data_IF_025871191291
#
_entry.id   IF_025871191291
#
_cell.length_a   1.000
_cell.length_b   1.000
_cell.length_c   1.000
_cell.angle_alpha   90.00
_cell.angle_beta   90.00
_cell.angle_gamma   90.00
#
_symmetry.space_group_name_H-M   'P 1'
#
loop_
_entity.id
_entity.type
_entity.pdbx_description
1 polymer ?
#
# COMPACT_ATOMS: atom_id res chain seq x y z
N UNK A 1 58.27 -24.68 29.19
CA UNK A 1 56.63 -24.76 29.38
C UNK A 1 56.10 -23.34 29.33
N UNK A 2 55.36 -23.11 27.85
CA UNK A 2 54.82 -22.52 27.52
C UNK A 2 53.57 -22.07 27.58
N UNK A 3 52.53 -20.68 27.77
CA UNK A 3 51.72 -20.65 28.37
C UNK A 3 51.34 -19.56 27.05
N UNK A 4 50.56 -20.30 26.14
CA UNK A 4 49.69 -19.46 25.22
C UNK A 4 48.28 -18.61 26.11
N UNK A 5 48.82 -17.65 25.24
CA UNK A 5 47.85 -16.04 25.68
C UNK A 5 46.33 -16.56 24.73
N UNK A 6 45.41 -16.81 25.47
CA UNK A 6 43.94 -16.82 24.25
C UNK A 6 43.85 -15.08 24.54
N UNK A 7 43.50 -14.76 22.85
CA UNK A 7 43.20 -13.48 22.57
C UNK A 7 42.00 -13.69 22.24
N UNK A 8 40.91 -13.13 22.97
CA UNK A 8 39.81 -12.52 22.86
C UNK A 8 39.35 -11.40 21.60
N UNK A 9 38.93 -11.71 20.42
CA UNK A 9 38.41 -11.10 19.49
C UNK A 9 36.99 -10.76 20.38
N UNK A 10 37.04 -9.15 20.34
CA UNK A 10 35.86 -8.21 20.11
C UNK A 10 35.02 -8.47 19.04
N UNK A 11 33.95 -8.87 18.89
CA UNK A 11 33.32 -8.87 17.64
C UNK A 11 33.11 -7.50 17.90
N UNK A 12 33.40 -6.37 16.95
CA UNK A 12 32.54 -5.00 17.07
C UNK A 12 31.69 -5.40 15.90
N UNK A 13 30.18 -5.26 15.99
CA UNK A 13 29.03 -5.39 15.37
C UNK A 13 29.18 -3.65 14.93
N UNK A 14 29.80 -3.33 13.82
CA UNK A 14 29.66 -2.65 13.01
C UNK A 14 28.11 -2.07 12.50
N UNK A 15 27.51 -1.89 13.16
CA UNK A 15 25.78 -1.68 12.49
C UNK A 15 25.89 -0.58 10.90
N UNK A 16 26.36 -1.44 10.15
CA UNK A 16 26.08 -0.10 8.82
C UNK A 16 24.80 0.63 8.87
N UNK A 17 24.73 1.71 9.34
CA UNK A 17 23.81 2.58 8.99
C UNK A 17 23.76 2.91 7.44
N UNK A 18 22.23 2.15 7.04
CA UNK A 18 22.46 1.70 5.44
C UNK A 18 21.48 3.25 5.41
N UNK A 19 21.51 3.98 4.14
CA UNK A 19 21.28 5.33 4.10
C UNK A 19 19.71 4.94 3.76
N UNK A 20 18.43 6.15 3.97
CA UNK A 20 17.75 5.83 3.69
C UNK A 20 16.98 5.49 2.53
N UNK A 21 18.33 6.19 1.47
CA UNK A 21 17.51 5.30 -0.15
C UNK A 21 17.83 3.73 -0.29
N UNK A 22 18.27 2.92 0.44
CA UNK A 22 18.69 1.89 0.98
C UNK A 22 17.65 0.99 0.77
N UNK A 23 16.57 1.30 1.64
CA UNK A 23 15.98 1.16 2.23
C UNK A 23 14.20 1.05 1.58
N UNK A 24 14.75 2.05 0.63
CA UNK A 24 12.99 2.55 0.04
C UNK A 24 13.03 1.95 -1.14
N UNK A 25 14.26 1.48 -1.90
CA UNK A 25 14.60 0.54 -3.79
C UNK A 25 14.83 -1.05 -3.41
N UNK A 26 14.57 -1.77 -2.45
CA UNK A 26 14.97 -3.19 -2.23
C UNK A 26 13.98 -3.93 -3.22
N UNK A 27 14.55 -5.48 -3.86
CA UNK A 27 14.33 -6.15 -4.30
C UNK A 27 14.49 -7.32 -3.68
N UNK A 28 13.44 -8.51 -4.06
CA UNK A 28 13.45 -10.01 -3.70
C UNK A 28 13.44 -10.58 -5.06
N UNK A 29 13.97 -11.57 -5.28
CA UNK A 29 13.80 -13.22 -6.18
C UNK A 29 12.90 -13.91 -5.96
N UNK A 30 11.37 -14.08 -6.53
CA UNK A 30 10.53 -14.76 -5.85
C UNK A 30 11.24 -16.22 -6.46
N UNK A 31 10.94 -17.61 -6.06
CA UNK A 31 11.36 -18.77 -6.90
C UNK A 31 10.49 -18.71 -8.25
N UNK A 32 9.67 -18.22 -9.05
CA UNK A 32 9.68 -18.10 -10.23
C UNK A 32 10.01 -17.36 -11.07
N UNK A 33 11.00 -16.75 -10.75
CA UNK A 33 11.92 -15.80 -11.43
C UNK A 33 11.50 -14.52 -11.51
N UNK A 34 10.12 -14.51 -10.91
CA UNK A 34 9.88 -12.71 -10.83
C UNK A 34 10.73 -12.00 -9.87
N UNK A 35 10.59 -11.05 -10.02
CA UNK A 35 11.30 -9.77 -8.90
C UNK A 35 9.94 -9.12 -8.15
N UNK A 36 10.15 -9.11 -6.90
CA UNK A 36 9.31 -8.70 -5.71
C UNK A 36 10.34 -7.11 -5.49
N UNK A 37 9.44 -5.77 -5.74
CA UNK A 37 10.15 -4.87 -5.22
C UNK A 37 8.97 -4.66 -3.71
N UNK A 38 10.43 -3.75 -2.62
CA UNK A 38 9.99 -3.44 -1.96
C UNK A 38 10.46 -2.10 -0.79
N UNK A 39 9.92 -1.74 0.10
CA UNK A 39 10.64 -0.90 0.87
C UNK A 39 10.25 -0.99 2.61
N UNK A 40 11.42 -0.64 3.11
CA UNK A 40 10.96 -0.59 4.78
C UNK A 40 11.07 1.10 5.10
N UNK A 41 9.69 0.76 6.30
CA UNK A 41 9.96 2.35 6.55
C UNK A 41 9.06 1.98 8.35
N UNK A 42 9.60 2.90 9.11
CA UNK A 42 9.28 2.70 10.64
C UNK A 42 10.25 2.40 10.94
N UNK A 43 10.26 1.57 13.05
CA UNK A 43 11.09 0.89 13.49
C UNK A 43 11.41 -0.73 12.85
N UNK A 44 13.12 -0.43 12.67
CA UNK A 44 13.55 -1.56 12.41
C UNK A 44 13.40 -2.99 12.79
N UNK A 45 12.99 -3.25 14.12
CA UNK A 45 12.99 -3.81 15.32
C UNK A 45 11.71 -4.14 15.84
N UNK A 46 10.79 -3.04 15.23
CA UNK A 46 9.30 -3.37 15.44
C UNK A 46 8.46 -4.18 15.07
N UNK A 47 7.30 -4.02 15.27
CA UNK A 47 6.35 -5.11 15.11
C UNK A 47 5.67 -5.25 13.65
N UNK A 48 5.94 -6.47 12.66
CA UNK A 48 6.14 -6.27 11.25
C UNK A 48 4.70 -6.38 10.94
N UNK A 49 4.52 -5.46 10.25
CA UNK A 49 3.48 -5.26 9.67
C UNK A 49 3.31 -5.16 7.65
N UNK A 50 2.85 -5.90 7.15
CA UNK A 50 3.19 -5.82 5.41
C UNK A 50 2.07 -4.87 5.10
N UNK A 51 2.52 -3.98 4.19
CA UNK A 51 1.50 -2.62 3.84
C UNK A 51 1.74 -2.89 2.38
N UNK A 52 0.16 -2.83 1.83
CA UNK A 52 -0.24 -3.58 0.60
C UNK A 52 -0.82 -2.03 -0.33
N UNK A 53 -0.25 -1.39 -1.19
CA UNK A 53 -0.47 0.16 -1.61
C UNK A 53 -1.70 0.13 -2.07
N UNK A 54 -2.22 1.49 -2.55
CA UNK A 54 -3.64 1.84 -3.14
C UNK A 54 -3.52 1.17 -4.73
N UNK A 55 -4.22 1.93 -5.30
CA UNK A 55 -4.36 1.74 -7.12
C UNK A 55 -4.67 2.86 -7.61
N UNK A 56 -3.99 3.42 -8.72
CA UNK A 56 -2.56 2.72 -8.89
C UNK A 56 -1.52 3.50 -8.06
N UNK A 57 -0.76 2.56 -7.56
CA UNK A 57 0.53 3.12 -6.70
C UNK A 57 1.56 2.07 -6.50
N UNK A 58 2.54 2.21 -5.55
CA UNK A 58 3.62 1.47 -5.64
C UNK A 58 4.02 1.25 -3.70
N UNK A 59 5.40 0.66 -3.71
CA UNK A 59 5.91 0.70 -2.51
C UNK A 59 5.95 2.26 -1.96
N UNK A 60 6.39 2.61 -2.20
CA UNK A 60 6.36 4.52 -2.03
C UNK A 60 5.33 5.22 -1.37
N UNK A 61 4.12 5.09 -1.78
CA UNK A 61 2.79 5.49 -1.05
C UNK A 61 2.83 5.18 1.04
N UNK A 62 3.78 4.59 1.44
CA UNK A 62 4.06 4.26 2.86
C UNK A 62 5.40 5.51 3.38
N UNK A 63 5.77 5.91 2.40
CA UNK A 63 6.74 6.97 2.70
C UNK A 63 6.62 7.63 3.55
N UNK A 64 4.98 9.01 3.47
CA UNK A 64 4.68 9.57 4.27
C UNK A 64 4.51 9.08 5.88
N UNK A 65 4.04 8.00 6.04
CA UNK A 65 3.77 7.21 6.98
C UNK A 65 4.79 7.15 7.71
N UNK A 66 5.90 7.05 7.16
CA UNK A 66 7.47 6.37 8.37
C UNK A 66 7.52 6.88 9.36
N UNK A 67 7.13 8.25 10.01
CA UNK A 67 7.07 9.20 11.22
C UNK A 67 6.33 7.95 12.12
N UNK A 68 4.51 7.61 11.63
CA UNK A 68 3.11 7.49 12.45
C UNK A 68 4.06 6.20 12.48
N UNK A 69 4.83 5.21 11.46
CA UNK A 69 5.09 3.49 11.57
C UNK A 69 6.33 3.83 12.84
N UNK A 70 7.01 4.57 13.18
CA UNK A 70 8.06 4.61 13.90
C UNK A 70 7.19 4.93 15.78
N UNK A 71 6.57 5.96 15.63
CA UNK A 71 5.36 6.24 16.65
C UNK A 71 4.93 5.13 17.40
N UNK A 72 4.29 4.24 16.16
CA UNK A 72 3.64 2.96 16.21
C UNK A 72 4.56 1.97 16.78
N UNK A 73 5.69 1.81 17.03
CA UNK A 73 6.89 0.87 16.78
C UNK A 73 6.19 -0.41 15.97
N UNK A 74 6.10 -0.05 14.82
CA UNK A 74 5.88 -0.80 13.41
C UNK A 74 7.49 -1.16 12.54
N UNK A 75 7.61 -2.02 12.35
CA UNK A 75 8.40 -2.15 11.30
C UNK A 75 7.52 -2.38 9.51
N UNK A 76 7.26 -1.00 9.28
CA UNK A 76 6.41 -1.23 7.71
C UNK A 76 6.81 -1.93 6.65
N UNK A 77 6.67 -2.83 5.94
CA UNK A 77 6.77 -3.49 4.63
C UNK A 77 5.89 -3.33 3.36
N UNK A 78 6.70 -2.52 2.73
CA UNK A 78 5.67 -1.90 1.70
C UNK A 78 5.95 -3.01 0.82
N UNK A 79 5.33 -3.08 0.00
CA UNK A 79 5.28 -4.40 -1.00
C UNK A 79 4.78 -3.58 -2.28
N UNK A 80 5.47 -4.00 -3.57
CA UNK A 80 5.58 -3.22 -4.78
C UNK A 80 4.33 -4.82 -5.25
N UNK A 81 2.95 -4.47 -5.71
CA UNK A 81 2.11 -5.77 -6.36
C UNK A 81 2.91 -5.73 -8.11
N UNK A 82 2.47 -6.71 -8.53
CA UNK A 82 2.82 -7.00 -9.57
C UNK A 82 2.94 -6.45 -10.88
N UNK A 83 3.48 -5.44 -11.31
CA UNK A 83 3.74 -4.72 -12.08
C UNK A 83 3.80 -3.12 -11.42
N UNK A 84 3.88 -3.30 -10.49
CA UNK A 84 4.13 -1.78 -9.89
C UNK A 84 5.53 -1.79 -9.95
N UNK A 85 5.97 -0.33 -9.46
CA UNK A 85 7.16 -0.41 -8.65
C UNK A 85 8.24 -1.38 -10.00
N UNK A 86 8.99 -1.82 -9.02
CA UNK A 86 10.06 -2.47 -8.76
C UNK A 86 9.59 -3.95 -9.28
N UNK A 87 8.11 -4.15 -8.89
CA UNK A 87 7.65 -5.87 -8.84
C UNK A 87 6.99 -6.21 -10.58
N UNK A 88 7.88 -6.96 -11.03
CA UNK A 88 8.09 -8.20 -12.39
C UNK A 88 6.42 -8.42 -12.72
N UNK A 89 5.84 -7.38 -14.00
CA UNK A 89 4.19 -8.17 -14.27
C UNK A 89 4.54 -9.35 -14.64
N UNK A 90 2.81 -10.09 -13.56
CA UNK A 90 2.83 -11.45 -14.34
C UNK A 90 0.91 -11.20 -15.09
N UNK A 91 1.13 -11.74 -16.32
CA UNK A 91 -0.37 -11.74 -16.97
C UNK A 91 -0.69 -12.95 -16.26
N UNK A 92 -2.27 -11.99 -15.73
CA UNK A 92 -2.95 -13.37 -15.80
C UNK A 92 -3.03 -13.32 -14.00
N UNK A 93 -2.16 -12.33 -13.35
CA UNK A 93 -2.26 -12.86 -11.89
C UNK A 93 -3.68 -12.88 -11.23
N UNK A 94 -4.05 -13.10 -10.33
CA UNK A 94 -5.06 -12.90 -9.42
C UNK A 94 -4.90 -12.81 -7.93
N UNK A 95 -6.06 -12.11 -7.45
CA UNK A 95 -5.76 -11.93 -6.04
C UNK A 95 -5.60 -12.49 -5.04
N UNK A 96 -5.59 -14.00 -5.19
CA UNK A 96 -5.34 -15.18 -4.69
C UNK A 96 -4.24 -15.88 -5.07
N UNK A 97 -2.96 -15.20 -5.84
CA UNK A 97 -1.81 -15.44 -6.23
C UNK A 97 -1.17 -14.92 -4.85
N UNK A 98 -1.65 -13.40 -4.28
CA UNK A 98 -0.73 -12.92 -4.11
C UNK A 98 -0.71 -13.08 -2.26
N UNK A 99 -1.28 -13.20 -1.41
CA UNK A 99 -0.76 -14.64 -0.40
C UNK A 99 0.29 -15.69 -0.77
N UNK A 100 0.59 -16.09 -2.11
CA UNK A 100 2.26 -17.04 -2.00
C UNK A 100 3.27 -16.01 -2.17
N UNK A 101 3.11 -15.43 -2.91
CA UNK A 101 4.18 -13.92 -2.68
C UNK A 101 4.40 -13.41 -1.45
N UNK A 102 3.64 -13.26 -0.59
CA UNK A 102 3.61 -12.64 0.89
C UNK A 102 4.30 -13.70 1.62
N UNK A 103 3.81 -15.11 1.57
CA UNK A 103 4.40 -15.89 2.38
C UNK A 103 6.13 -16.39 1.88
N UNK A 104 6.20 -16.50 0.47
CA UNK A 104 7.81 -16.61 0.19
C UNK A 104 8.58 -15.46 0.64
N UNK A 105 8.23 -14.25 0.03
CA UNK A 105 8.74 -12.84 0.78
C UNK A 105 9.01 -13.62 2.75
N UNK A 106 7.78 -13.68 3.62
CA UNK A 106 8.11 -13.46 4.99
C UNK A 106 9.04 -14.70 5.28
N UNK A 107 8.46 -15.75 4.46
CA UNK A 107 9.80 -16.66 4.88
C UNK A 107 11.23 -16.61 4.26
N UNK A 108 11.59 -16.24 3.57
CA UNK A 108 13.74 -15.45 3.08
C UNK A 108 13.58 -15.07 3.98
N UNK A 109 12.80 -13.73 4.41
CA UNK A 109 13.22 -12.68 5.62
C UNK A 109 12.69 -12.70 6.59
N UNK A 110 12.55 -14.35 7.34
CA UNK A 110 12.63 -15.11 8.61
C UNK A 110 11.30 -14.45 9.67
N UNK A 111 10.58 -13.91 8.93
CA UNK A 111 9.60 -13.10 9.56
C UNK A 111 8.18 -14.04 10.02
N UNK A 112 8.51 -15.04 10.74
CA UNK A 112 7.11 -15.76 11.15
C UNK A 112 5.48 -15.85 11.35
N UNK A 113 5.43 -13.93 12.02
CA UNK A 113 4.35 -13.57 12.30
C UNK A 113 4.28 -11.89 11.73
N UNK A 114 3.25 -11.92 11.31
CA UNK A 114 3.04 -9.94 10.48
C UNK A 114 1.79 -10.18 10.50
N UNK A 115 1.69 -8.91 10.49
CA UNK A 115 0.04 -8.01 10.31
C UNK A 115 -0.16 -7.39 8.89
N UNK A 116 -1.49 -7.51 8.71
CA UNK A 116 -1.04 -6.94 7.07
C UNK A 116 -2.52 -5.93 6.88
N UNK A 117 -2.08 -4.54 6.52
CA UNK A 117 -2.43 -3.45 6.34
C UNK A 117 -2.74 -3.21 4.94
N UNK A 118 -3.95 -3.29 4.56
CA UNK A 118 -4.30 -3.24 2.60
C UNK A 118 -5.24 -1.58 2.83
N UNK A 119 -4.62 -0.36 2.07
CA UNK A 119 -4.73 0.89 2.19
C UNK A 119 -5.76 1.23 0.58
N UNK A 120 -6.83 0.95 0.38
CA UNK A 120 -7.84 1.43 -0.98
C UNK A 120 -7.94 0.23 -1.63
N UNK A 121 -7.03 0.27 -2.65
CA UNK A 121 -6.52 -1.02 -4.04
C UNK A 121 -5.97 -2.11 -3.07
N UNK A 122 -5.27 -1.95 -2.39
CA UNK A 122 -4.35 -2.89 -1.45
C UNK A 122 -5.26 -4.11 -0.42
N UNK A 123 -6.88 -3.76 0.24
CA UNK A 123 -7.59 -4.11 0.80
C UNK A 123 -8.39 -5.89 0.59
N UNK A 124 -8.66 -6.21 -1.04
CA UNK A 124 -8.74 -6.99 -0.93
C UNK A 124 -7.53 -7.95 -1.03
N UNK A 125 -6.09 -7.52 -1.44
CA UNK A 125 -5.29 -8.83 -1.24
C UNK A 125 -4.64 -8.79 0.13
N UNK A 126 -5.45 -7.68 1.16
CA UNK A 126 -5.20 -8.28 2.69
C UNK A 126 -6.01 -9.20 2.99
N UNK A 127 -7.72 -8.93 2.68
CA UNK A 127 -8.37 -10.09 2.72
C UNK A 127 -8.03 -11.51 2.13
N UNK A 128 -7.40 -11.67 0.91
CA UNK A 128 -6.78 -12.88 0.14
C UNK A 128 -5.82 -13.60 1.48
N UNK A 129 -4.90 -12.20 1.89
CA UNK A 129 -3.94 -13.33 3.32
C UNK A 129 -4.75 -13.18 4.19
N UNK A 130 -5.53 -12.64 4.28
CA UNK A 130 -6.82 -13.50 5.65
C UNK A 130 -7.23 -15.05 5.14
N UNK A 131 -7.71 -15.01 4.21
CA UNK A 131 -8.28 -15.87 3.91
C UNK A 131 -7.59 -17.27 3.58
N UNK A 132 -6.32 -17.17 2.45
CA UNK A 132 -5.26 -18.34 2.46
C UNK A 132 -4.43 -18.51 3.41
N UNK A 133 -3.87 -17.46 4.22
CA UNK A 133 -2.52 -17.73 5.13
C UNK A 133 -3.39 -18.25 6.63
N UNK A 134 -2.25 -18.99 7.62
CA UNK A 134 -2.48 -19.53 8.63
C UNK A 134 -2.69 -17.97 9.83
N UNK A 135 -3.75 -18.44 10.98
CA UNK A 135 -4.35 -17.60 11.28
C UNK A 135 -2.47 -17.42 12.76
N UNK A 136 -1.54 -18.31 12.44
CA UNK A 136 -0.23 -17.88 13.53
C UNK A 136 0.41 -16.95 12.76
N UNK A 137 -0.01 -17.10 11.42
CA UNK A 137 1.07 -16.27 10.32
C UNK A 137 0.72 -14.45 10.40
N UNK A 138 -0.24 -15.04 9.74
CA UNK A 138 -1.09 -13.65 9.68
C UNK A 138 -2.20 -13.39 11.40
N UNK A 139 -1.30 -12.29 11.84
CA UNK A 139 -1.56 -11.59 13.50
C UNK A 139 -3.01 -11.23 13.31
N UNK A 140 -3.11 -10.16 12.36
CA UNK A 140 -3.90 -8.70 12.54
C UNK A 140 -4.45 -8.51 11.12
N UNK A 141 -5.54 -8.20 10.64
CA UNK A 141 -5.71 -7.27 9.37
C UNK A 141 -6.08 -6.24 9.22
N UNK A 142 -5.63 -5.20 8.74
CA UNK A 142 -6.37 -3.94 8.74
C UNK A 142 -6.88 -3.44 6.99
N UNK A 143 -7.60 -2.36 7.07
CA UNK A 143 -8.40 -2.37 5.73
C UNK A 143 -8.77 -0.94 6.00
N UNK A 144 -7.97 -0.27 5.43
CA UNK A 144 -8.09 1.06 5.58
C UNK A 144 -8.92 2.10 3.72
N UNK A 145 -9.81 2.40 4.42
CA UNK A 145 -10.57 3.05 2.73
C UNK A 145 -10.35 2.44 1.75
N UNK A 146 -10.97 0.65 2.49
CA UNK A 146 -10.51 -0.29 1.24
C UNK A 146 -11.35 -0.44 -0.21
N UNK A 147 -10.66 -0.90 -1.00
CA UNK A 147 -11.55 -0.86 -2.30
C UNK A 147 -12.67 -2.14 -2.14
N UNK A 148 -14.12 -1.82 -2.67
CA UNK A 148 -15.52 -2.06 -2.33
C UNK A 148 -15.42 -3.37 -3.24
N UNK A 149 -16.41 -4.18 -2.65
CA UNK A 149 -16.27 -5.45 -3.56
C UNK A 149 -17.71 -5.62 -3.98
N UNK A 150 -17.20 -5.52 -5.74
CA UNK A 150 -18.90 -4.69 -6.90
C UNK A 150 -19.46 -6.11 -6.67
N UNK A 151 -19.67 -7.04 -5.98
CA UNK A 151 -21.06 -8.12 -6.12
C UNK A 151 -22.16 -7.12 -4.99
N UNK A 152 -22.12 -6.35 -4.20
CA UNK A 152 -22.45 -5.38 -3.58
C UNK A 152 -23.35 -4.44 -4.76
N UNK A 153 -23.04 -4.53 -5.87
CA UNK A 153 -23.65 -4.03 -6.94
C UNK A 153 -23.35 -2.47 -6.89
N UNK A 154 -23.28 -2.01 -7.87
CA UNK A 154 -23.06 -0.31 -8.31
C UNK A 154 -23.99 0.45 -8.48
N UNK A 155 -24.97 0.43 -7.43
CA UNK A 155 -25.93 1.87 -7.80
C UNK A 155 -25.59 3.15 -6.91
N UNK A 156 -24.12 2.57 -6.08
CA UNK A 156 -23.60 3.98 -5.39
C UNK A 156 -22.33 4.05 -6.16
N UNK A 157 -21.60 3.35 -7.02
CA UNK A 157 -20.67 3.41 -7.98
C UNK A 157 -20.93 4.51 -9.03
N UNK A 158 -19.78 5.80 -8.92
CA UNK A 158 -19.82 6.86 -9.82
C UNK A 158 -19.94 6.01 -11.33
N UNK A 159 -20.78 7.02 -12.32
CA UNK A 159 -21.09 6.42 -13.71
C UNK A 159 -19.08 6.21 -14.76
N UNK A 160 -18.65 7.11 -13.99
CA UNK A 160 -16.90 7.39 -15.09
C UNK A 160 -16.45 5.89 -14.76
N UNK A 161 -16.48 5.77 -13.09
CA UNK A 161 -15.83 4.27 -12.89
C UNK A 161 -16.42 2.97 -13.22
N UNK A 162 -17.91 2.95 -13.87
CA UNK A 162 -18.54 2.15 -14.22
C UNK A 162 -18.04 1.84 -15.64
N UNK A 163 -17.88 3.23 -16.12
CA UNK A 163 -17.33 3.21 -17.54
C UNK A 163 -15.75 2.76 -17.99
N UNK A 164 -14.70 3.17 -16.96
CA UNK A 164 -13.51 2.58 -16.77
C UNK A 164 -13.36 0.95 -16.56
N UNK A 165 -14.46 0.25 -15.82
CA UNK A 165 -14.69 -0.98 -16.03
C UNK A 165 -14.52 -1.69 -17.04
N UNK A 166 -15.75 -1.45 -17.34
CA UNK A 166 -16.27 -1.65 -19.37
C UNK A 166 -15.42 -1.57 -19.87
N UNK A 167 -14.37 -0.27 -19.78
CA UNK A 167 -13.85 -0.22 -20.75
C UNK A 167 -12.43 -1.35 -20.88
N UNK A 168 -11.76 -0.79 -19.55
CA UNK A 168 -10.91 -2.46 -19.34
C UNK A 168 -11.50 -3.57 -19.99
N UNK A 169 -12.46 -4.20 -19.61
CA UNK A 169 -13.08 -5.49 -19.80
C UNK A 169 -13.03 -5.94 -21.06
N UNK A 170 -13.26 -4.87 -21.82
CA UNK A 170 -13.74 -5.09 -23.31
C UNK A 170 -12.86 -4.33 -24.57
N UNK A 171 -11.66 -3.48 -23.91
CA UNK A 171 -10.52 -3.00 -24.33
C UNK A 171 -9.51 -2.95 -23.36
N UNK A 172 -9.39 -3.31 -22.96
CA UNK A 172 -7.71 -3.21 -22.45
C UNK A 172 -6.49 -2.34 -23.03
N UNK A 173 -6.72 -2.96 -24.62
CA UNK A 173 -5.27 -2.49 -25.12
C UNK A 173 -5.83 -1.55 -25.01
N UNK A 174 -6.55 -0.59 -25.62
CA UNK A 174 -6.98 0.90 -25.47
C UNK A 174 -7.05 1.79 -24.39
N UNK A 175 -7.33 1.27 -23.45
CA UNK A 175 -7.10 1.73 -21.82
C UNK A 175 -6.00 1.74 -21.55
N UNK A 176 -4.75 0.76 -21.64
CA UNK A 176 -3.82 1.18 -21.52
C UNK A 176 -2.97 2.18 -22.17
N UNK A 177 -3.14 2.08 -23.57
CA UNK A 177 -2.56 3.52 -24.23
C UNK A 177 -2.97 4.90 -23.94
N UNK A 178 -4.60 4.84 -23.40
CA UNK A 178 -5.14 5.88 -23.10
C UNK A 178 -4.53 6.41 -21.77
N UNK A 179 -4.42 5.37 -20.58
CA UNK A 179 -3.32 5.76 -19.24
C UNK A 179 -2.19 6.17 -19.52
N UNK A 180 -1.40 5.48 -19.99
CA UNK A 180 -0.18 6.04 -20.21
C UNK A 180 0.20 7.09 -20.94
N UNK A 181 -0.91 7.54 -21.99
CA UNK A 181 -0.65 8.94 -22.91
C UNK A 181 -1.25 10.11 -21.47
N UNK A 182 -2.41 9.66 -20.99
CA UNK A 182 -2.90 10.52 -19.36
C UNK A 182 -1.52 10.60 -18.82
N UNK A 183 -0.90 9.86 -18.39
CA UNK A 183 0.53 9.53 -17.54
C UNK A 183 1.42 11.14 -17.82
N UNK A 184 1.74 10.41 -18.90
CA UNK A 184 2.76 11.43 -19.95
C UNK A 184 2.46 13.06 -19.92
N UNK A 185 1.52 12.90 -20.38
CA UNK A 185 0.48 14.31 -20.21
C UNK A 185 0.07 15.40 -19.35
N UNK A 186 0.02 14.68 -17.71
CA UNK A 186 0.35 14.92 -16.56
C UNK A 186 1.57 15.00 -16.43
N UNK A 187 2.27 14.50 -16.39
CA UNK A 187 4.16 14.32 -15.68
C UNK A 187 4.57 15.56 -17.00
N UNK A 188 4.46 15.95 -18.08
CA UNK A 188 4.93 16.89 -18.79
C UNK A 188 4.32 18.36 -18.07
N UNK A 189 3.02 18.40 -17.69
CA UNK A 189 2.27 19.71 -16.96
C UNK A 189 2.91 20.05 -15.97
N UNK A 190 2.96 18.87 -14.82
CA UNK A 190 2.91 19.59 -13.51
C UNK A 190 4.84 19.71 -13.62
N UNK A 191 5.85 18.86 -14.58
CA UNK A 191 7.27 19.32 -14.43
C UNK A 191 7.53 20.85 -15.39
N UNK A 192 6.57 21.16 -16.15
CA UNK A 192 6.50 22.32 -17.34
C UNK A 192 6.58 23.80 -15.57
N UNK A 193 7.90 24.13 -16.55
CA UNK A 193 8.80 25.03 -15.66
C UNK A 193 7.34 26.33 -15.08
N UNK A 194 6.12 26.68 -15.55
CA UNK A 194 5.22 27.65 -14.84
C UNK A 194 4.31 26.55 -13.77
N UNK A 195 4.08 25.84 -14.24
CA UNK A 195 3.44 24.66 -13.07
C UNK A 195 4.29 24.51 -11.96
N UNK A 196 5.12 23.68 -12.50
CA UNK A 196 6.33 23.32 -11.16
C UNK A 196 6.91 24.40 -10.55
N UNK A 197 7.02 25.88 -10.61
CA UNK A 197 6.98 26.48 -9.71
C UNK A 197 6.26 27.38 -9.01
N UNK A 198 4.44 27.06 -9.47
CA UNK A 198 3.59 27.61 -8.86
C UNK A 198 3.52 26.27 -7.60
N UNK A 199 3.54 24.65 -8.10
CA UNK A 199 3.38 23.75 -7.19
C UNK A 199 4.41 23.85 -6.17
N UNK A 200 6.03 24.45 -6.51
CA UNK A 200 6.64 24.38 -5.38
C UNK A 200 6.34 25.60 -4.37
N UNK A 201 5.66 26.53 -5.12
CA UNK A 201 5.18 27.53 -3.85
C UNK A 201 3.90 27.31 -3.40
N UNK A 202 2.97 26.74 -3.58
CA UNK A 202 2.18 25.82 -2.68
C UNK A 202 2.49 25.44 -1.65
N UNK A 203 3.70 24.07 -2.29
CA UNK A 203 4.12 23.35 -1.00
C UNK A 203 4.52 23.69 0.03
N UNK A 204 5.56 24.84 -0.43
CA UNK A 204 6.40 25.25 0.72
C UNK A 204 5.38 26.32 1.28
N UNK A 205 4.57 27.12 1.01
CA UNK A 205 2.99 27.81 1.70
C UNK A 205 2.75 27.15 2.41
N UNK A 206 2.27 26.09 1.77
CA UNK A 206 1.22 24.65 2.88
C UNK A 206 2.65 24.58 4.21
N UNK A 207 3.39 24.17 3.75
CA UNK A 207 4.54 23.64 5.36
C UNK A 207 4.50 24.65 6.27
N UNK A 208 5.09 26.25 6.08
CA UNK A 208 4.57 26.84 6.92
C UNK A 208 3.89 27.16 7.55
N UNK A 209 2.76 26.92 6.76
CA UNK A 209 1.37 26.85 7.92
C UNK A 209 1.26 26.19 8.58
N UNK A 210 1.91 24.77 8.42
CA UNK A 210 1.58 23.73 9.40
C UNK A 210 2.63 23.68 10.59
N UNK A 211 3.95 24.18 10.42
CA UNK A 211 5.17 24.46 10.87
C UNK A 211 4.63 25.90 11.99
N UNK A 212 3.18 26.58 11.72
CA UNK A 212 2.68 27.99 12.56
C UNK A 212 1.95 27.13 13.36
N UNK A 213 1.29 26.39 12.93
CA UNK A 213 0.21 25.87 13.82
C UNK A 213 0.68 24.55 14.67
N UNK A 214 1.55 24.09 14.59
CA UNK A 214 2.25 22.97 15.20
C UNK A 214 2.74 23.44 16.33
N UNK A 215 3.88 24.54 15.89
CA UNK A 215 4.68 24.83 16.60
C UNK A 215 5.92 24.14 16.59
N UNK A 216 6.36 22.81 16.00
CA UNK A 216 7.60 22.18 16.10
C UNK A 216 7.72 22.31 14.31
N UNK A 217 8.96 22.24 14.13
CA UNK A 217 9.88 21.99 12.74
C UNK A 217 9.90 20.79 12.68
N UNK A 218 9.05 20.35 12.01
CA UNK A 218 8.55 19.41 10.83
C UNK A 218 10.27 18.91 10.47
N UNK A 219 10.39 17.66 9.42
CA UNK A 219 10.97 17.27 8.91
C UNK A 219 10.82 17.47 7.69
N UNK A 220 11.62 18.11 6.50
CA UNK A 220 11.74 18.57 5.42
C UNK A 220 10.69 18.27 4.67
N UNK A 221 9.60 18.83 4.07
CA UNK A 221 8.40 17.79 3.08
C UNK A 221 9.39 17.74 1.39
N UNK A 222 8.25 16.69 1.20
CA UNK A 222 8.72 15.98 0.15
C UNK A 222 9.07 17.23 -0.95
N UNK A 223 10.10 17.26 -1.97
CA UNK A 223 9.97 18.23 -2.81
C UNK A 223 8.68 17.88 -4.05
N UNK A 224 8.66 18.51 -5.13
CA UNK A 224 7.64 18.05 -6.38
C UNK A 224 8.17 16.98 -7.00
N UNK A 225 9.09 16.82 -7.06
CA UNK A 225 10.08 16.05 -8.00
C UNK A 225 9.73 14.27 -7.52
N UNK A 226 10.28 14.24 -5.96
CA UNK A 226 10.23 13.29 -4.80
C UNK A 226 8.47 12.96 -5.10
N UNK A 227 8.05 13.87 -4.82
CA UNK A 227 6.11 13.56 -4.87
C UNK A 227 5.97 13.20 -6.52
N UNK A 228 6.37 13.90 -7.41
CA UNK A 228 6.13 12.71 -8.97
C UNK A 228 6.52 11.72 -9.10
N UNK A 229 7.75 11.59 -8.23
CA UNK A 229 8.31 9.93 -8.70
C UNK A 229 7.02 8.85 -7.53
N UNK A 230 7.08 9.29 -6.65
CA UNK A 230 6.29 8.50 -6.31
C UNK A 230 4.99 8.71 -6.26
N UNK A 231 3.99 8.91 -7.02
CA UNK A 231 2.73 9.52 -7.07
C UNK A 231 2.30 8.87 -8.92
N UNK A 232 3.24 9.36 -9.25
CA UNK A 232 3.13 9.27 -11.03
C UNK A 232 4.27 8.05 -11.58
N UNK A 233 5.66 8.57 -11.86
CA UNK A 233 6.90 7.77 -12.33
C UNK A 233 7.00 6.31 -11.93
N UNK A 234 6.87 6.01 -10.47
CA UNK A 234 6.98 5.12 -9.80
C UNK A 234 6.03 4.05 -9.59
N UNK A 235 4.83 4.13 -10.15
CA UNK A 235 3.75 2.97 -10.07
C UNK A 235 3.52 2.68 -11.77
N UNK A 236 3.79 4.23 -12.39
CA UNK A 236 3.97 3.85 -14.33
C UNK A 236 5.52 2.97 -14.56
N UNK A 237 6.15 2.66 -14.07
CA UNK A 237 7.60 2.95 -13.76
C UNK A 237 7.84 1.59 -15.27
N UNK A 238 6.79 0.26 -15.60
CA UNK A 238 6.67 -0.48 -16.47
C UNK A 238 5.75 -0.47 -17.34
N UNK A 239 5.49 1.02 -17.41
CA UNK A 239 3.98 1.13 -18.27
C UNK A 239 2.86 0.78 -17.57
N UNK A 240 1.47 0.68 -17.91
CA UNK A 240 0.40 0.74 -17.43
C UNK A 240 -0.58 -0.88 -17.45
N UNK A 241 -0.10 -1.61 -17.99
CA UNK A 241 -0.51 -3.28 -17.98
C UNK A 241 -0.68 -3.42 -17.07
N UNK A 242 0.03 -3.05 -15.55
CA UNK A 242 -0.42 -3.46 -14.31
C UNK A 242 -1.94 -2.85 -13.99
N UNK A 243 -2.25 -1.49 -13.88
CA UNK A 243 -3.31 -0.83 -13.95
C UNK A 243 -4.41 -1.42 -14.49
N UNK A 244 -4.31 -1.57 -16.03
CA UNK A 244 -5.40 -2.13 -16.36
C UNK A 244 -5.55 -3.64 -16.14
N UNK A 245 -4.94 -4.57 -15.44
CA UNK A 245 -4.78 -5.84 -14.94
C UNK A 245 -5.70 -5.62 -13.36
N UNK A 246 -5.05 -4.52 -12.77
CA UNK A 246 -5.21 -4.69 -11.62
C UNK A 246 -6.62 -4.45 -11.31
N UNK A 247 -6.93 -2.68 -12.53
CA UNK A 247 -8.68 -2.47 -12.36
C UNK A 247 -9.71 -3.35 -12.91
N UNK A 248 -9.14 -4.16 -13.73
CA UNK A 248 -10.43 -5.50 -13.73
C UNK A 248 -10.55 -6.48 -12.43
N UNK A 249 -9.43 -6.43 -11.80
CA UNK A 249 -9.69 -7.91 -10.43
C UNK A 249 -10.03 -6.80 -9.63
N UNK A 250 -9.88 -5.79 -9.25
CA UNK A 250 -10.73 -5.00 -8.37
C UNK A 250 -11.93 -4.76 -8.34
N UNK A 251 -12.23 -4.41 -9.83
CA UNK A 251 -13.45 -4.13 -10.16
C UNK A 251 -15.04 -5.55 -10.42
N UNK A 252 -13.84 -6.67 -10.34
CA UNK A 252 -14.52 -8.03 -10.64
C UNK A 252 -15.84 -7.90 -9.41
N UNK A 253 -16.38 -8.82 -9.61
CA UNK A 253 -17.44 -9.44 -8.66
C UNK A 253 -17.31 -10.72 -7.76
N UNK A 254 -15.88 -10.96 -8.49
CA UNK A 254 -15.54 -12.27 -8.19
C UNK A 254 -14.06 -11.99 -7.51
N UNK A 255 -13.80 -12.13 -6.49
CA UNK A 255 -12.10 -12.04 -6.34
C UNK A 255 -11.12 -13.42 -6.30
N UNK A 256 -11.93 -14.63 -6.45
CA UNK A 256 -11.40 -15.56 -6.13
C UNK A 256 -11.98 -16.51 -4.66
N UNK A 257 -12.42 -15.96 -3.89
CA UNK A 257 -13.13 -16.06 -2.50
C UNK A 257 -14.36 -15.80 -2.54
N UNK A 258 -15.03 -16.40 -1.59
CA UNK A 258 -16.10 -15.92 -0.89
C UNK A 258 -16.37 -15.14 0.64
N UNK A 259 -16.50 -14.14 0.63
CA UNK A 259 -16.25 -13.35 1.67
C UNK A 259 -16.56 -13.76 3.41
N UNK A 260 -17.76 -14.35 3.46
CA UNK A 260 -18.16 -15.33 3.92
C UNK A 260 -17.60 -16.54 4.53
N UNK A 261 -16.15 -16.53 3.84
CA UNK A 261 -15.34 -17.73 4.18
C UNK A 261 -13.73 -17.40 5.09
N UNK A 262 -13.77 -15.77 4.53
CA UNK A 262 -12.59 -15.34 5.49
C UNK A 262 -12.89 -15.30 6.92
N UNK A 263 -12.42 -16.57 7.45
CA UNK A 263 -12.52 -16.35 8.96
C UNK A 263 -11.59 -16.16 9.77
N UNK A 264 -11.07 -14.86 10.26
CA UNK A 264 -9.94 -14.39 10.53
C UNK A 264 -10.23 -14.17 11.97
N UNK A 265 -11.36 -13.52 12.28
CA UNK A 265 -11.95 -12.69 14.05
C UNK A 265 -11.23 -11.50 14.50
N UNK A 266 -10.25 -10.97 13.54
CA UNK A 266 -10.12 -10.03 13.85
C UNK A 266 -9.42 -9.09 12.91
N UNK A 267 -10.75 -8.59 12.08
CA UNK A 267 -10.36 -7.88 10.62
C UNK A 267 -10.78 -6.78 10.99
N UNK A 268 -10.12 -5.13 11.34
CA UNK A 268 -10.28 -3.74 11.05
C UNK A 268 -10.42 -3.60 10.32
N UNK A 269 -12.07 -2.28 10.11
CA UNK A 269 -11.96 -1.72 8.97
C UNK A 269 -12.42 -0.66 9.59
N UNK A 270 -11.44 0.63 8.58
CA UNK A 270 -11.80 2.39 8.84
C UNK A 270 -12.18 2.47 7.77
N UNK A 271 -13.02 3.56 7.91
CA UNK A 271 -13.50 4.11 6.75
C UNK A 271 -15.13 5.40 6.29
N UNK A 272 -14.76 6.22 5.95
CA UNK A 272 -14.77 7.55 5.48
C UNK A 272 -16.42 7.25 5.09
N UNK A 273 -17.44 7.83 5.49
CA UNK A 273 -18.82 7.96 4.63
C UNK A 273 -18.89 9.14 3.53
N UNK A 274 -17.89 9.90 3.27
CA UNK A 274 -17.97 10.58 1.92
C UNK A 274 -17.11 9.95 1.18
N UNK A 275 -16.93 8.71 1.64
CA UNK A 275 -15.84 8.36 0.41
C UNK A 275 -16.81 8.10 -1.02
N UNK A 276 -16.47 8.70 -1.82
CA UNK A 276 -17.03 8.37 -2.82
C UNK A 276 -16.39 7.60 -4.02
N UNK A 277 -15.02 7.15 -3.93
CA UNK A 277 -14.43 5.95 -4.64
C UNK A 277 -14.91 4.62 -4.36
N UNK A 278 -15.10 4.48 -3.01
CA UNK A 278 -15.62 3.33 -2.13
C UNK A 278 -16.32 3.83 -1.72
N UNK A 279 -17.84 4.05 -2.03
CA UNK A 279 -19.31 3.93 -1.00
C UNK A 279 -19.36 2.96 -0.10
N UNK A 280 -19.53 3.68 1.04
CA UNK A 280 -19.90 3.41 2.41
C UNK A 280 -20.71 2.08 2.54
N UNK A 281 -21.89 2.04 1.33
CA UNK A 281 -22.46 0.96 1.53
C UNK A 281 -22.14 -0.69 0.88
N UNK A 282 -21.18 -0.26 0.15
CA UNK A 282 -20.63 -1.54 -0.33
C UNK A 282 -19.64 -1.96 0.44
N UNK A 283 -18.96 -1.22 1.55
CA UNK A 283 -17.72 -1.62 2.91
C UNK A 283 -18.69 -2.24 3.70
N UNK A 284 -20.17 -1.32 3.94
CA UNK A 284 -21.37 -1.97 4.88
C UNK A 284 -21.88 -3.83 4.66
N UNK A 285 -21.65 -3.98 3.14
CA UNK A 285 -21.98 -4.90 2.08
C UNK A 285 -20.94 -6.13 2.73
N UNK A 286 -19.64 -5.76 2.59
CA UNK A 286 -18.29 -6.58 3.15
C UNK A 286 -18.32 -6.73 4.64
N UNK A 287 -18.89 -5.95 5.30
CA UNK A 287 -18.16 -6.02 6.91
C UNK A 287 -19.68 -6.74 7.49
N UNK A 288 -20.61 -6.82 6.92
CA UNK A 288 -22.16 -7.88 6.91
C UNK A 288 -21.47 -9.51 7.09
N UNK A 289 -20.58 -9.38 5.86
CA UNK A 289 -20.88 -10.86 5.55
C UNK A 289 -19.02 -11.49 6.06
N UNK A 290 -18.33 -10.55 6.62
CA UNK A 290 -16.74 -10.96 7.08
C UNK A 290 -17.10 -11.33 8.45
N UNK A 291 -16.98 -12.34 9.08
CA UNK A 291 -17.37 -12.77 10.13
C UNK A 291 -16.09 -12.13 11.13
N UNK A 292 -16.72 -11.78 12.15
CA UNK A 292 -15.61 -11.07 13.22
C UNK A 292 -14.74 -9.76 12.58
N UNK A 293 -15.44 -9.32 11.67
CA UNK A 293 -15.05 -7.96 11.29
C UNK A 293 -15.40 -6.55 12.44
N UNK A 294 -14.53 -5.37 12.26
CA UNK A 294 -15.21 -4.31 12.78
C UNK A 294 -14.31 -3.37 12.56
N UNK A 295 -16.34 -2.51 11.99
CA UNK A 295 -16.42 -1.08 10.67
C UNK A 295 -16.29 -0.37 11.79
N UNK A 296 -15.46 0.44 11.33
CA UNK A 296 -14.82 1.53 12.48
C UNK A 296 -15.09 2.75 11.23
N UNK A 297 -16.61 3.62 11.21
CA UNK A 297 -16.98 4.45 10.52
C UNK A 297 -16.97 6.09 10.49
N UNK A 298 -16.29 7.06 9.85
CA UNK A 298 -16.14 8.51 10.23
C UNK A 298 -16.94 8.90 8.84
N UNK A 299 -18.05 10.35 9.45
CA UNK A 299 -18.88 10.90 9.19
C UNK A 299 -18.80 11.83 7.91
N UNK A 300 -17.71 12.64 8.60
CA UNK A 300 -17.28 13.54 7.73
C UNK A 300 -15.94 13.16 6.91
N UNK A 301 -15.13 12.04 6.55
CA UNK A 301 -14.85 11.65 5.76
C UNK A 301 -14.61 11.10 4.78
N UNK A 302 -14.09 11.74 3.30
CA UNK A 302 -13.88 11.21 2.33
C UNK A 302 -12.74 10.35 2.54
N UNK A 303 -11.81 9.78 1.09
CA UNK A 303 -11.01 8.73 0.95
C UNK A 303 -9.55 8.91 1.22
N UNK A 304 -9.65 10.16 0.96
CA UNK A 304 -8.27 11.20 1.34
C UNK A 304 -8.07 11.61 2.60
N UNK A 305 -9.39 12.83 2.75
CA UNK A 305 -9.31 12.67 4.36
C UNK A 305 -9.15 11.66 5.39
N UNK A 306 -8.91 10.70 5.06
CA UNK A 306 -9.13 9.03 6.20
C UNK A 306 -7.73 9.33 6.87
N UNK A 307 -6.71 9.81 6.06
CA UNK A 307 -5.16 9.90 6.39
C UNK A 307 -4.79 10.39 7.78
N UNK A 308 -5.69 11.35 8.41
CA UNK A 308 -5.98 11.77 9.26
C UNK A 308 -5.97 10.73 10.85
N UNK A 309 -6.45 9.68 10.38
CA UNK A 309 -6.74 8.27 11.42
C UNK A 309 -6.05 6.81 11.10
N UNK A 310 -4.57 7.51 10.25
CA UNK A 310 -3.94 6.49 10.46
C UNK A 310 -3.04 5.70 11.58
N UNK A 311 -2.37 6.60 11.91
CA UNK A 311 -2.00 6.40 13.18
C UNK A 311 -2.57 5.81 14.03
N UNK A 312 -3.85 6.30 14.81
CA UNK A 312 -4.85 4.90 15.80
C UNK A 312 -5.21 4.06 14.53
N UNK A 313 -5.43 3.54 13.91
CA UNK A 313 -5.44 2.75 12.97
C UNK A 313 -4.31 1.58 13.32
N UNK A 314 -3.32 2.43 12.61
CA UNK A 314 -1.96 1.65 12.87
C UNK A 314 -2.01 1.13 14.60
N UNK A 315 -2.62 1.91 15.20
CA UNK A 315 -1.95 1.46 16.54
C UNK A 315 -2.78 0.29 17.36
N UNK A 316 -4.00 0.48 16.96
CA UNK A 316 -4.95 -0.71 16.96
C UNK A 316 -4.63 -1.63 16.41
N UNK A 317 -4.15 -2.45 14.95
CA UNK A 317 -3.97 -3.36 14.52
C UNK A 317 -2.69 -3.66 15.19
N UNK A 318 -1.66 -3.54 15.93
CA UNK A 318 -0.62 -3.77 16.62
C UNK A 318 -0.34 -4.08 18.14
N UNK A 319 -1.63 -3.61 18.49
CA UNK A 319 -1.94 -3.92 19.80
C UNK A 319 -2.71 -5.55 19.95
#
# INVERSE_FOLDING_TARGET
MSVQAVRNRSTSSTQRLLSTSSLTHQTFRLSDGRTLGFAEFGKQDGKPVFYFHGYPSCRLEAQPIDGIAQRCGVRLIALDRPGFGLSTFKPGYQILDWPTDVMEFAQAHEIPQFSVFGLSGGGPFALACAYALPKRTVTSVGLFATAPHWAAGTKHVEYYRRFFKVWAEYSPSTLRGALYMLYLSIRWVVLSGLVSRRLNNWLEAERKKEESESGESKPKSMSLEELVDMVLDEPFRQGADAAVHEMNLLTSQDWGFDLEKVQYGDIQMWHGKKDVNAPIQMIRYMAERIRGSELHEFEDETHYTMYKHFEPALRKLVE
#
